data_IF_820089712825
#
_entry.id   IF_820089712825
#
_cell.length_a   1.000
_cell.length_b   1.000
_cell.length_c   1.000
_cell.angle_alpha   90.00
_cell.angle_beta   90.00
_cell.angle_gamma   90.00
#
_symmetry.space_group_name_H-M   'P 1'
#
loop_
_entity.id
_entity.type
_entity.pdbx_description
1 polymer ?
#
# COMPACT_ATOMS: atom_id res chain seq x y z
N UNK A 1 19.49 9.02 5.22
CA UNK A 1 18.56 8.15 4.88
C UNK A 1 18.67 8.33 3.79
N UNK A 2 18.67 7.63 2.56
CA UNK A 2 19.22 7.96 1.09
C UNK A 2 17.24 8.41 0.56
N UNK A 3 17.24 9.44 -0.46
CA UNK A 3 16.15 10.32 -1.02
C UNK A 3 15.33 8.65 -1.06
N UNK A 4 13.96 8.66 -0.44
CA UNK A 4 12.92 8.27 -0.57
C UNK A 4 12.61 8.54 -2.19
N UNK A 5 12.57 6.87 -3.10
CA UNK A 5 11.81 6.95 -4.05
C UNK A 5 10.87 7.63 -4.60
N UNK A 6 10.70 8.59 -5.28
CA UNK A 6 9.49 9.11 -5.52
C UNK A 6 8.46 9.20 -6.88
N UNK A 7 7.77 9.03 -7.34
CA UNK A 7 6.75 9.22 -7.82
C UNK A 7 7.66 9.34 -9.49
N UNK A 8 7.85 10.94 -9.07
CA UNK A 8 8.55 11.72 -10.23
C UNK A 8 9.71 11.21 -10.52
N UNK A 9 10.88 10.32 -9.74
CA UNK A 9 12.09 9.61 -9.86
C UNK A 9 11.66 8.30 -10.74
N UNK A 10 10.18 7.42 -10.28
CA UNK A 10 10.02 6.18 -11.11
C UNK A 10 9.19 6.53 -12.53
N UNK A 11 8.73 7.84 -12.47
CA UNK A 11 8.32 8.54 -14.15
C UNK A 11 9.30 8.58 -15.14
N UNK A 12 10.61 9.40 -14.09
CA UNK A 12 11.84 9.27 -14.78
C UNK A 12 12.35 8.48 -15.58
N UNK A 13 12.45 7.24 -14.68
CA UNK A 13 12.87 5.67 -15.05
C UNK A 13 11.98 5.51 -16.35
N UNK A 14 10.78 5.24 -16.62
CA UNK A 14 9.59 4.88 -16.86
C UNK A 14 10.33 5.85 -18.37
N UNK A 15 10.30 7.11 -18.25
CA UNK A 15 10.89 7.58 -19.91
C UNK A 15 11.82 7.61 -20.33
N UNK A 16 13.00 6.55 -19.66
CA UNK A 16 14.44 6.34 -20.49
C UNK A 16 13.89 5.10 -20.82
N UNK A 17 12.85 4.22 -19.87
CA UNK A 17 12.87 2.98 -20.78
C UNK A 17 12.17 2.27 -22.05
N UNK A 18 11.12 3.66 -21.68
CA UNK A 18 10.20 3.68 -23.61
C UNK A 18 11.01 4.37 -24.19
N UNK A 19 11.80 4.98 -24.11
CA UNK A 19 12.48 5.57 -25.35
C UNK A 19 13.30 4.82 -25.83
N UNK A 20 14.20 3.32 -25.30
CA UNK A 20 14.68 2.45 -25.75
C UNK A 20 13.63 1.51 -26.94
N UNK A 21 12.53 1.24 -26.01
CA UNK A 21 11.54 0.57 -27.15
C UNK A 21 11.64 1.03 -28.90
N UNK A 22 12.12 -0.04 -29.68
CA UNK A 22 12.73 0.58 -31.11
C UNK A 22 10.85 0.89 -31.97
N UNK A 23 10.68 1.80 -32.94
CA UNK A 23 10.17 1.51 -33.95
C UNK A 23 9.55 0.45 -34.37
N UNK A 24 8.33 0.34 -34.78
CA UNK A 24 7.81 -1.59 -35.20
C UNK A 24 7.61 -2.52 -34.06
N UNK A 25 8.52 -2.10 -32.64
CA UNK A 25 8.41 -3.10 -31.51
C UNK A 25 7.47 -2.38 -30.04
N UNK A 26 7.13 -3.25 -29.71
CA UNK A 26 5.91 -3.06 -28.52
C UNK A 26 7.01 -3.96 -27.18
N UNK A 27 6.51 -3.62 -25.91
CA UNK A 27 6.51 -4.03 -24.70
C UNK A 27 4.97 -4.04 -24.22
N UNK A 28 4.88 -4.75 -22.64
CA UNK A 28 3.54 -4.58 -21.64
C UNK A 28 4.32 -4.11 -20.90
N UNK A 29 2.75 -3.26 -20.57
CA UNK A 29 3.18 -3.15 -18.84
C UNK A 29 3.75 -4.01 -17.95
N UNK A 30 4.08 -5.47 -18.29
CA UNK A 30 4.37 -6.64 -17.22
C UNK A 30 5.99 -6.46 -17.43
N UNK A 31 6.45 -6.31 -18.09
CA UNK A 31 7.94 -6.20 -18.57
C UNK A 31 8.50 -4.95 -18.19
N UNK A 32 7.41 -3.48 -18.41
CA UNK A 32 7.82 -2.48 -17.69
C UNK A 32 8.41 -2.66 -15.94
N UNK A 33 6.97 -3.37 -15.61
CA UNK A 33 7.19 -3.71 -14.20
C UNK A 33 8.19 -4.54 -13.81
N UNK A 34 8.72 -5.44 -14.69
CA UNK A 34 9.61 -6.20 -13.99
C UNK A 34 11.29 -5.63 -14.35
N UNK A 35 11.14 -4.78 -15.42
CA UNK A 35 12.68 -3.89 -15.64
C UNK A 35 12.46 -3.18 -14.55
N UNK A 36 11.80 -2.50 -13.75
CA UNK A 36 11.67 -1.20 -12.40
C UNK A 36 11.98 -2.09 -11.09
N UNK A 37 11.88 -3.69 -11.20
CA UNK A 37 11.90 -4.57 -10.27
C UNK A 37 10.55 -5.21 -9.28
N UNK A 38 9.28 -4.90 -10.41
CA UNK A 38 8.60 -5.73 -9.03
C UNK A 38 6.75 -5.37 -10.12
N UNK A 39 6.99 -6.77 -10.55
CA UNK A 39 5.30 -6.87 -11.31
C UNK A 39 3.86 -5.88 -10.59
N UNK A 40 4.21 -5.99 -9.19
CA UNK A 40 3.31 -5.37 -8.65
C UNK A 40 3.12 -3.54 -9.50
N UNK A 41 4.20 -2.87 -9.73
CA UNK A 41 3.77 -1.78 -10.40
C UNK A 41 3.00 -1.87 -11.73
N UNK A 42 2.66 -2.82 -11.87
CA UNK A 42 1.97 -2.59 -13.66
C UNK A 42 0.65 -1.49 -13.80
N UNK A 43 -0.22 -1.70 -12.09
CA UNK A 43 -1.44 -1.02 -12.58
C UNK A 43 -0.70 0.80 -12.51
N UNK A 44 0.51 1.13 -12.02
CA UNK A 44 1.00 2.13 -11.48
C UNK A 44 1.31 2.66 -12.66
N UNK A 45 2.26 2.20 -13.77
CA UNK A 45 2.87 2.10 -14.58
C UNK A 45 1.60 2.27 -15.76
N UNK A 46 0.10 1.77 -15.73
CA UNK A 46 -0.51 1.75 -16.34
C UNK A 46 -1.43 3.34 -16.37
N UNK A 47 -1.35 3.97 -15.34
CA UNK A 47 -1.66 5.18 -15.61
C UNK A 47 -0.74 6.20 -15.18
N UNK A 48 0.18 6.16 -15.27
CA UNK A 48 1.54 7.13 -15.32
C UNK A 48 1.78 6.90 -16.92
N UNK A 49 1.78 5.57 -18.11
CA UNK A 49 2.43 5.91 -19.04
C UNK A 49 2.04 6.75 -20.13
N UNK A 50 0.79 7.37 -20.10
CA UNK A 50 -0.13 7.94 -21.01
C UNK A 50 0.50 9.64 -21.19
N UNK A 51 0.96 10.00 -19.92
CA UNK A 51 1.28 11.02 -18.78
C UNK A 51 3.07 11.35 -19.11
N UNK A 52 3.69 10.64 -20.01
CA UNK A 52 4.88 10.67 -19.93
C UNK A 52 5.41 10.94 -21.04
N UNK A 53 6.64 11.39 -21.65
CA UNK A 53 6.72 11.69 -22.81
C UNK A 53 7.87 10.52 -23.58
N UNK A 54 7.93 10.73 -25.06
CA UNK A 54 7.82 9.88 -25.72
C UNK A 54 7.43 8.44 -26.11
N UNK A 55 7.90 7.48 -26.68
CA UNK A 55 6.79 6.73 -27.48
C UNK A 55 6.00 5.66 -26.69
N UNK A 56 5.05 6.24 -25.78
CA UNK A 56 4.07 5.54 -24.73
C UNK A 56 3.14 4.72 -25.69
N UNK A 57 2.63 4.70 -26.62
CA UNK A 57 1.96 3.73 -27.38
C UNK A 57 2.50 2.77 -27.68
N UNK A 58 3.84 2.46 -27.11
CA UNK A 58 4.33 1.26 -27.99
C UNK A 58 3.97 0.25 -26.64
N UNK A 59 4.05 0.89 -25.51
CA UNK A 59 3.13 -0.27 -24.27
C UNK A 59 2.08 -0.62 -24.10
N UNK A 60 1.93 -1.51 -23.88
CA UNK A 60 0.50 -2.36 -24.37
C UNK A 60 -0.07 -3.34 -23.35
N UNK A 61 -0.67 -4.11 -23.08
CA UNK A 61 -1.43 -4.73 -22.14
C UNK A 61 -0.69 -6.01 -22.59
N UNK A 62 -0.70 -7.44 -22.22
CA UNK A 62 -0.49 -8.65 -22.20
C UNK A 62 -1.17 -9.10 -23.24
N UNK A 63 -2.20 -9.20 -23.78
CA UNK A 63 -3.24 -9.37 -24.14
C UNK A 63 -3.66 -8.90 -25.48
N UNK A 64 -2.20 -8.21 -25.93
CA UNK A 64 -2.49 -6.79 -27.20
C UNK A 64 -3.79 -5.66 -27.23
N UNK A 65 -4.74 -6.62 -26.43
CA UNK A 65 -5.51 -5.74 -26.73
C UNK A 65 -5.65 -3.68 -26.71
N UNK A 66 -6.21 -3.03 -27.43
CA UNK A 66 -5.86 -1.53 -27.99
C UNK A 66 -7.29 -0.79 -27.59
N UNK A 67 -7.59 -0.45 -26.27
CA UNK A 67 -8.38 0.70 -26.26
C UNK A 67 -8.54 1.96 -26.90
N UNK A 68 -7.59 2.23 -26.87
CA UNK A 68 -7.30 4.02 -27.32
C UNK A 68 -7.41 4.18 -28.86
N UNK A 69 -8.14 4.89 -29.73
CA UNK A 69 -7.98 4.74 -30.73
C UNK A 69 -6.86 5.65 -31.27
N UNK A 70 -6.07 6.87 -30.74
CA UNK A 70 -5.39 7.22 -30.81
C UNK A 70 -4.02 6.05 -31.03
N UNK A 71 -3.75 5.37 -29.76
CA UNK A 71 -2.76 4.21 -29.39
C UNK A 71 -2.41 3.59 -30.98
N UNK A 72 -3.88 2.93 -31.31
CA UNK A 72 -4.04 2.41 -32.53
C UNK A 72 -3.53 2.60 -33.55
N UNK A 73 -3.78 3.77 -34.47
CA UNK A 73 -3.08 4.68 -35.50
C UNK A 73 -1.70 4.74 -35.35
N UNK A 74 -1.16 5.54 -34.35
CA UNK A 74 0.06 4.92 -33.81
C UNK A 74 0.93 3.51 -33.94
N UNK A 75 0.49 2.59 -33.52
CA UNK A 75 0.80 1.42 -33.80
C UNK A 75 0.83 0.91 -35.41
N UNK A 76 -0.01 1.03 -35.85
CA UNK A 76 -0.44 0.58 -37.52
C UNK A 76 0.42 1.08 -38.06
N UNK A 77 0.56 3.15 -37.83
CA UNK A 77 2.03 3.64 -38.45
C UNK A 77 3.39 3.57 -38.50
N UNK A 78 3.69 2.38 -37.68
CA UNK A 78 4.88 1.59 -36.96
C UNK A 78 5.07 0.12 -37.38
N UNK A 79 3.91 0.12 -38.15
CA UNK A 79 3.84 -1.77 -39.18
C UNK A 79 3.52 -2.50 -38.43
N UNK A 80 2.85 -2.07 -36.92
CA UNK A 80 1.94 -3.33 -35.86
C UNK A 80 0.90 -3.66 -37.08
N UNK A 81 0.76 -4.86 -36.89
CA UNK A 81 -0.64 -5.72 -37.08
C UNK A 81 -1.54 -5.80 -36.41
N UNK A 82 -2.64 -5.16 -36.56
CA UNK A 82 -3.68 -4.81 -35.70
C UNK A 82 -5.10 -5.53 -36.25
N UNK A 83 -6.17 -6.46 -35.66
CA UNK A 83 -7.13 -6.48 -35.95
C UNK A 83 -8.83 -6.49 -34.91
N UNK A 84 -9.40 -5.91 -35.16
CA UNK A 84 -10.48 -5.99 -33.84
C UNK A 84 -9.83 -5.70 -32.66
N UNK A 85 -8.98 -4.31 -32.84
CA UNK A 85 -8.47 -3.42 -31.70
C UNK A 85 -7.43 -4.27 -30.92
N UNK A 86 -6.99 -5.73 -31.58
CA UNK A 86 -5.82 -6.39 -31.05
C UNK A 86 -4.76 -6.94 -31.76
N UNK A 87 -3.25 -6.73 -31.17
CA UNK A 87 -2.49 -7.17 -31.87
C UNK A 87 -2.33 -8.51 -32.12
N UNK A 88 -2.33 -8.63 -33.30
CA UNK A 88 -1.97 -10.02 -34.40
C UNK A 88 -0.57 -10.83 -34.10
N UNK A 89 -0.23 -11.53 -33.53
CA UNK A 89 1.11 -12.34 -33.15
C UNK A 89 1.94 -11.41 -32.34
N UNK A 90 1.45 -11.17 -30.99
CA UNK A 90 2.08 -10.20 -30.24
C UNK A 90 3.76 -10.29 -29.54
N UNK A 91 4.06 -11.30 -29.81
CA UNK A 91 5.56 -12.08 -29.45
C UNK A 91 6.40 -11.55 -30.48
N UNK A 92 5.95 -12.19 -32.03
CA UNK A 92 6.36 -11.17 -33.00
C UNK A 92 7.29 -9.79 -32.81
N UNK A 93 6.43 -8.57 -31.79
CA UNK A 93 7.02 -7.28 -31.84
C UNK A 93 7.29 -7.30 -30.74
N UNK A 94 7.80 -8.32 -29.46
CA UNK A 94 7.80 -8.03 -28.17
C UNK A 94 9.14 -8.04 -28.18
N UNK A 95 9.88 -6.72 -27.36
CA UNK A 95 10.81 -6.28 -26.92
C UNK A 95 10.91 -6.27 -25.64
N UNK A 96 11.95 -6.99 -25.02
CA UNK A 96 12.24 -7.00 -23.81
C UNK A 96 13.85 -6.83 -23.14
N UNK A 97 14.57 -6.57 -24.07
CA UNK A 97 15.56 -5.99 -23.50
C UNK A 97 16.16 -4.47 -23.38
N UNK A 98 15.05 -4.26 -22.51
CA UNK A 98 14.85 -3.10 -21.38
C UNK A 98 16.32 -2.80 -20.68
N UNK A 99 16.94 -2.28 -20.81
CA UNK A 99 17.89 -2.08 -19.98
C UNK A 99 18.03 -0.57 -19.00
N UNK A 100 18.32 -1.27 -17.72
CA UNK A 100 18.59 -0.22 -16.44
C UNK A 100 19.49 -0.56 -15.53
N UNK A 101 20.45 0.56 -14.94
CA UNK A 101 21.27 0.36 -14.60
C UNK A 101 20.93 -0.47 -12.46
N UNK A 102 19.86 0.25 -12.07
CA UNK A 102 19.69 -0.62 -10.74
C UNK A 102 18.05 -0.69 -11.17
N UNK A 103 17.38 -1.61 -10.43
CA UNK A 103 16.02 -1.89 -10.30
C UNK A 103 15.22 -1.10 -8.88
N UNK A 104 14.79 -0.16 -9.21
CA UNK A 104 14.59 0.91 -7.91
C UNK A 104 13.65 0.20 -6.74
N UNK A 105 12.81 -0.80 -7.52
CA UNK A 105 11.37 -1.73 -6.49
C UNK A 105 12.52 -2.93 -6.01
N UNK A 106 13.39 -3.27 -6.41
CA UNK A 106 14.26 -4.20 -6.18
C UNK A 106 15.19 -4.14 -4.72
N UNK A 107 15.15 -2.91 -4.71
CA UNK A 107 16.19 -2.37 -3.84
C UNK A 107 15.08 -2.16 -2.38
N UNK A 108 14.35 -1.62 -2.72
CA UNK A 108 13.16 -1.16 -2.37
C UNK A 108 12.27 -2.51 -1.32
N UNK A 109 12.47 -3.94 -2.10
CA UNK A 109 12.26 -4.75 -1.65
C UNK A 109 12.85 -5.69 -0.64
N UNK A 110 14.67 -5.39 -0.52
CA UNK A 110 15.70 -5.70 -0.33
C UNK A 110 15.38 -5.26 1.03
N UNK A 111 15.02 -3.78 1.52
CA UNK A 111 14.96 -3.38 2.12
C UNK A 111 13.67 -3.52 2.87
N UNK A 112 12.59 -3.84 2.67
CA UNK A 112 11.18 -4.86 3.40
C UNK A 112 11.84 -6.05 3.68
N UNK A 113 12.51 -6.83 3.31
CA UNK A 113 13.30 -8.39 3.52
C UNK A 113 13.90 -8.10 4.80
N UNK A 114 14.96 -7.03 4.86
CA UNK A 114 16.18 -6.56 5.79
C UNK A 114 15.72 -6.44 7.09
N UNK A 115 14.38 -5.43 7.03
CA UNK A 115 13.34 -4.98 8.53
C UNK A 115 12.56 -6.31 8.89
N UNK A 116 12.19 -7.14 8.00
CA UNK A 116 11.41 -8.24 8.43
C UNK A 116 11.54 -9.13 9.42
N UNK A 117 13.51 -9.38 9.16
CA UNK A 117 13.75 -9.88 9.82
C UNK A 117 13.96 -9.42 11.65
N UNK A 118 13.33 -8.05 11.94
CA UNK A 118 12.99 -7.45 13.12
C UNK A 118 11.91 -7.57 13.97
N UNK A 119 11.28 -8.58 13.40
CA UNK A 119 9.90 -8.42 13.51
C UNK A 119 9.80 -9.35 14.47
N UNK A 120 9.10 -8.74 15.78
CA UNK A 120 8.93 -9.67 17.27
C UNK A 120 7.21 -10.21 16.94
N UNK A 121 7.05 -11.09 16.95
CA UNK A 121 5.45 -11.73 17.11
C UNK A 121 5.19 -12.39 18.62
N UNK A 122 5.83 -12.00 19.64
CA UNK A 122 5.67 -11.84 21.08
C UNK A 122 5.21 -10.60 21.77
N UNK A 123 3.94 -11.03 22.52
CA UNK A 123 3.60 -9.88 22.95
C UNK A 123 4.71 -9.13 24.04
N UNK A 124 4.97 -7.98 23.33
CA UNK A 124 5.64 -6.85 24.58
C UNK A 124 4.88 -5.65 24.48
N UNK A 125 3.89 -5.92 25.43
CA UNK A 125 3.37 -5.16 26.34
C UNK A 125 2.09 -5.38 28.01
N UNK A 126 2.44 -4.29 28.64
CA UNK A 126 1.72 -4.94 30.03
C UNK A 126 0.26 -4.58 29.58
N UNK A 127 -0.52 -4.46 30.63
CA UNK A 127 -1.85 -3.91 30.83
C UNK A 127 -1.67 -2.76 29.78
N UNK A 128 -2.99 -3.17 28.71
CA UNK A 128 -3.59 -2.02 28.15
C UNK A 128 -4.50 -0.81 28.04
N UNK A 129 -4.32 0.15 28.57
CA UNK A 129 -5.33 1.38 28.78
C UNK A 129 -5.44 2.06 27.57
N UNK A 130 -4.39 2.00 26.65
CA UNK A 130 -5.16 3.18 26.38
C UNK A 130 -4.34 2.59 24.44
N UNK A 131 -5.43 2.50 23.47
CA UNK A 131 -5.12 1.86 22.01
C UNK A 131 -5.00 3.09 20.82
N UNK A 132 -4.39 3.04 19.96
CA UNK A 132 -4.43 3.96 19.32
C UNK A 132 -5.09 3.58 17.92
N UNK A 133 -5.32 4.10 16.79
CA UNK A 133 -5.82 3.78 15.32
C UNK A 133 -5.55 5.23 14.98
N UNK A 134 -4.89 4.58 13.55
CA UNK A 134 -4.43 5.42 12.50
C UNK A 134 -4.67 4.89 10.64
N UNK A 135 -5.51 5.86 10.44
CA UNK A 135 -5.72 5.99 9.00
C UNK A 135 -5.45 6.90 8.09
N UNK A 136 -5.22 6.96 6.72
CA UNK A 136 -4.87 7.56 5.91
C UNK A 136 -5.10 8.04 4.64
N UNK A 137 -5.55 9.38 4.28
CA UNK A 137 -6.87 9.74 3.69
C UNK A 137 -6.21 10.52 2.39
N UNK A 138 -6.50 10.92 1.30
CA UNK A 138 -5.46 11.25 0.07
C UNK A 138 -6.56 12.43 -0.38
N UNK A 139 -5.96 13.46 -0.50
CA UNK A 139 -6.44 15.15 -0.90
C UNK A 139 -5.19 15.56 -2.00
N UNK A 140 -5.41 15.20 -3.40
CA UNK A 140 -4.54 15.64 -4.01
C UNK A 140 -3.47 14.63 -3.91
N UNK A 141 -2.05 15.52 -3.63
CA UNK A 141 -0.80 15.03 -3.64
C UNK A 141 -0.42 15.20 -2.05
N UNK A 142 -1.60 15.33 -1.26
CA UNK A 142 -1.21 15.44 0.43
C UNK A 142 -2.27 14.14 1.03
N UNK A 143 -1.36 14.04 1.60
CA UNK A 143 -1.55 12.91 2.70
C UNK A 143 -2.62 13.64 3.99
N UNK A 144 -3.85 12.91 4.59
CA UNK A 144 -4.19 13.37 5.66
C UNK A 144 -4.71 12.46 6.68
N UNK A 145 -3.55 12.47 7.53
CA UNK A 145 -2.84 11.39 8.87
C UNK A 145 -4.04 11.65 9.86
N UNK A 146 -5.19 10.54 9.92
CA UNK A 146 -5.91 10.86 10.85
C UNK A 146 -5.50 10.01 12.17
N UNK A 147 -5.01 10.28 13.46
CA UNK A 147 -4.51 9.59 14.51
C UNK A 147 -5.45 9.56 15.92
N UNK A 148 -6.21 8.12 16.22
CA UNK A 148 -7.32 8.32 17.19
C UNK A 148 -6.59 7.65 18.32
N UNK A 149 -6.70 7.80 20.14
CA UNK A 149 -6.30 7.31 21.27
C UNK A 149 -7.52 6.89 21.90
N UNK A 150 -8.20 6.01 22.11
CA UNK A 150 -9.10 5.24 22.89
C UNK A 150 -8.92 4.74 24.09
N UNK A 151 -9.51 4.90 25.41
CA UNK A 151 -9.72 3.99 26.30
C UNK A 151 -10.16 2.35 25.72
N UNK A 152 -9.58 1.67 26.11
CA UNK A 152 -9.63 0.21 26.34
C UNK A 152 -10.84 -0.80 26.17
N UNK A 153 -11.19 -0.40 27.34
CA UNK A 153 -12.43 -0.87 28.64
C UNK A 153 -13.54 -0.23 28.15
N UNK A 154 -13.79 1.38 27.84
CA UNK A 154 -14.86 1.64 27.82
C UNK A 154 -15.25 2.35 25.57
N UNK A 155 -13.62 1.58 25.14
CA UNK A 155 -13.83 2.13 23.64
C UNK A 155 -14.51 3.59 23.77
N UNK A 156 -14.23 4.35 24.53
CA UNK A 156 -14.05 5.81 23.90
C UNK A 156 -13.35 6.66 23.45
N UNK A 157 -13.63 7.62 22.54
CA UNK A 157 -12.12 8.15 22.04
C UNK A 157 -11.87 9.32 23.10
N UNK A 158 -10.29 8.63 23.23
CA UNK A 158 -9.65 10.15 24.33
C UNK A 158 -9.01 11.40 23.55
N UNK A 159 -8.50 11.24 22.66
CA UNK A 159 -7.91 11.99 21.97
C UNK A 159 -7.93 11.71 20.33
N UNK A 160 -7.99 12.62 19.57
CA UNK A 160 -7.32 12.56 17.84
C UNK A 160 -6.49 13.28 17.62
N UNK A 161 -5.90 13.32 16.53
CA UNK A 161 -5.01 14.20 15.61
C UNK A 161 -5.20 14.11 14.35
N UNK A 162 -5.27 15.31 13.40
CA UNK A 162 -4.93 15.66 12.38
C UNK A 162 -3.50 16.10 11.51
N UNK A 163 -3.40 15.34 10.53
CA UNK A 163 -2.13 16.24 10.38
C UNK A 163 -1.88 15.92 8.99
N UNK A 164 -1.47 17.06 8.31
CA UNK A 164 -1.33 17.16 6.91
C UNK A 164 -0.02 16.53 6.08
N UNK A 165 0.43 16.22 5.21
CA UNK A 165 1.86 14.93 5.25
C UNK A 165 1.81 15.06 3.51
N UNK A 166 3.24 15.76 2.96
CA UNK A 166 3.44 15.32 1.81
C UNK A 166 3.84 13.95 1.48
N UNK A 167 3.38 13.46 0.63
CA UNK A 167 3.53 12.02 0.07
C UNK A 167 3.86 12.07 -1.41
N UNK A 168 5.33 11.48 -1.64
CA UNK A 168 5.94 12.01 -2.80
C UNK A 168 6.07 10.21 -3.58
N UNK A 169 5.37 9.10 -2.98
CA UNK A 169 5.73 7.82 -2.92
C UNK A 169 4.56 7.83 -3.92
N UNK A 170 3.91 6.48 -5.29
CA UNK A 170 2.94 6.42 -5.60
C UNK A 170 2.37 5.10 -4.88
N UNK A 171 1.14 4.87 -5.32
CA UNK A 171 1.02 3.49 -4.54
C UNK A 171 0.92 2.26 -5.61
N UNK A 172 1.42 1.65 -4.94
CA UNK A 172 1.90 0.15 -5.47
C UNK A 172 1.93 -0.64 -4.53
N UNK A 173 0.74 -1.71 -4.89
CA UNK A 173 0.55 -2.86 -3.65
C UNK A 173 1.88 -3.12 -3.46
N UNK A 174 2.05 -3.83 -2.17
CA UNK A 174 3.03 -4.38 -1.45
C UNK A 174 4.18 -3.50 -0.86
N UNK A 175 4.00 -2.07 -1.33
CA UNK A 175 5.06 -0.95 -0.91
C UNK A 175 4.53 0.09 -0.43
N UNK A 176 3.10 -0.01 -0.04
CA UNK A 176 2.72 0.66 1.19
C UNK A 176 3.30 1.53 2.00
N UNK A 177 3.80 1.09 2.45
CA UNK A 177 4.84 1.70 3.61
C UNK A 177 6.14 2.53 3.09
N UNK A 178 6.38 2.74 1.94
CA UNK A 178 6.90 3.58 1.58
C UNK A 178 5.95 5.27 1.15
N UNK A 179 4.99 4.61 1.11
CA UNK A 179 4.17 6.08 0.74
C UNK A 179 3.50 6.11 2.19
N UNK A 180 2.78 5.59 3.22
CA UNK A 180 2.79 5.90 4.62
C UNK A 180 2.95 6.00 5.77
N UNK A 181 4.34 4.95 5.88
CA UNK A 181 5.11 4.69 6.84
C UNK A 181 5.60 6.24 7.26
N UNK A 182 6.81 7.24 6.73
CA UNK A 182 6.93 8.31 7.11
C UNK A 182 5.58 9.57 7.54
N UNK A 183 4.49 9.53 6.62
CA UNK A 183 3.51 10.24 7.60
C UNK A 183 2.73 9.94 8.85
N UNK A 184 2.91 8.76 8.99
CA UNK A 184 2.45 7.81 10.44
C UNK A 184 3.65 7.93 11.40
N UNK A 185 4.67 7.94 10.91
CA UNK A 185 5.89 7.94 12.13
C UNK A 185 6.10 9.22 12.79
N UNK A 186 6.17 10.22 11.61
CA UNK A 186 6.42 11.88 11.92
C UNK A 186 4.76 12.02 13.01
N UNK A 187 3.96 11.60 12.42
CA UNK A 187 2.38 11.87 13.39
C UNK A 187 2.42 11.32 14.83
N UNK A 188 2.50 10.05 15.14
CA UNK A 188 3.28 9.05 15.98
C UNK A 188 4.13 10.14 17.19
N UNK A 189 5.22 10.84 16.74
CA UNK A 189 6.45 11.61 17.72
C UNK A 189 6.13 13.11 17.50
N UNK A 190 4.55 13.32 17.00
CA UNK A 190 4.25 14.54 17.60
C UNK A 190 2.98 14.49 18.65
N UNK A 191 2.15 13.52 18.80
CA UNK A 191 1.56 12.76 19.61
C UNK A 191 1.59 12.40 21.57
N UNK A 192 1.00 12.71 22.01
CA UNK A 192 0.62 12.78 23.26
C UNK A 192 -0.93 12.34 23.78
N UNK A 193 -0.87 11.22 24.62
CA UNK A 193 -0.17 10.18 25.22
C UNK A 193 0.07 9.08 24.49
N UNK A 194 1.10 7.87 24.55
CA UNK A 194 1.23 7.32 23.12
C UNK A 194 0.40 6.04 23.51
N UNK A 195 -0.26 5.34 22.73
CA UNK A 195 -1.11 4.21 22.98
C UNK A 195 -0.06 2.99 23.11
N UNK A 196 -0.67 2.05 23.45
CA UNK A 196 0.12 0.60 24.14
C UNK A 196 0.08 -0.10 22.83
N UNK A 197 -0.85 -0.33 22.15
CA UNK A 197 -1.01 -1.16 20.66
C UNK A 197 -1.62 -0.21 19.49
N UNK A 198 -1.00 0.27 18.74
CA UNK A 198 -1.34 1.06 17.82
C UNK A 198 -1.88 0.06 16.48
N UNK A 199 -3.19 0.56 16.05
CA UNK A 199 -3.73 0.01 15.07
C UNK A 199 -3.81 0.67 13.97
N UNK A 200 -3.41 -0.05 13.05
CA UNK A 200 -2.84 0.12 12.07
C UNK A 200 -3.93 0.38 10.54
N UNK A 201 -4.42 1.12 10.05
CA UNK A 201 -5.05 0.70 8.60
C UNK A 201 -4.17 -0.03 7.14
N UNK A 202 -4.43 -1.12 7.30
CA UNK A 202 -2.78 -1.85 6.46
C UNK A 202 -2.69 -2.94 7.22
N UNK A 203 -2.07 -3.68 6.03
CA UNK A 203 -1.23 -5.40 6.72
C UNK A 203 -0.32 -5.10 7.54
N UNK A 204 -0.30 -6.37 8.61
CA UNK A 204 0.97 -6.61 9.36
C UNK A 204 2.07 -8.03 8.06
N UNK A 205 2.24 -8.78 9.18
CA UNK A 205 3.02 -10.11 8.34
C UNK A 205 2.23 -10.44 7.00
N UNK A 206 0.85 -9.98 7.21
CA UNK A 206 -0.14 -10.53 5.89
C UNK A 206 0.21 -10.13 4.71
N UNK A 207 1.72 -10.44 4.11
CA UNK A 207 2.38 -9.54 3.01
C UNK A 207 3.22 -10.51 2.96
N UNK A 208 3.77 -10.16 1.30
CA UNK A 208 4.65 -11.53 0.70
C UNK A 208 6.03 -11.46 1.34
N UNK A 209 6.44 -10.91 1.90
CA UNK A 209 7.82 -10.48 2.89
C UNK A 209 7.76 -9.76 4.00
N UNK A 210 6.41 -10.77 4.74
CA UNK A 210 6.47 -10.59 6.17
C UNK A 210 6.41 -8.84 6.88
N UNK A 211 6.54 -7.67 6.47
CA UNK A 211 6.51 -6.58 5.81
C UNK A 211 5.37 -5.38 5.22
N UNK A 212 4.56 -5.71 5.98
CA UNK A 212 3.43 -4.90 5.70
C UNK A 212 3.31 -3.20 6.59
N UNK A 213 2.28 -2.42 6.26
CA UNK A 213 2.26 -1.38 6.68
C UNK A 213 2.62 -1.16 8.29
N UNK A 214 1.87 -2.15 8.60
CA UNK A 214 1.49 -2.09 10.42
C UNK A 214 3.00 -2.66 11.02
N UNK A 215 3.62 -3.88 10.21
CA UNK A 215 4.96 -4.19 10.60
C UNK A 215 5.92 -3.02 10.31
N UNK A 216 6.09 -2.47 9.25
CA UNK A 216 6.62 -1.32 9.23
C UNK A 216 7.28 -0.25 10.19
N UNK A 217 5.40 0.05 10.15
CA UNK A 217 5.61 1.34 11.71
C UNK A 217 5.69 0.56 12.91
N UNK A 218 5.64 -0.48 12.87
CA UNK A 218 6.08 -1.13 14.75
C UNK A 218 7.48 -1.59 14.58
N UNK A 219 8.13 -1.74 13.15
CA UNK A 219 9.45 -2.37 13.79
C UNK A 219 9.99 -0.96 13.67
N UNK A 220 9.77 0.33 12.95
CA UNK A 220 10.71 1.45 13.17
C UNK A 220 10.56 2.29 14.25
N UNK A 221 9.40 2.54 15.02
CA UNK A 221 8.63 2.78 16.18
C UNK A 221 9.34 1.92 17.23
N UNK A 222 9.58 0.47 17.52
CA UNK A 222 10.13 -0.47 18.04
C UNK A 222 8.57 -0.31 19.11
N UNK A 223 7.35 -0.45 18.60
CA UNK A 223 6.30 -0.39 19.39
C UNK A 223 4.95 -1.58 18.77
N UNK A 224 4.26 -2.31 19.78
CA UNK A 224 3.23 -3.03 19.33
C UNK A 224 1.69 -2.29 18.48
N UNK A 225 1.88 -3.42 17.15
CA UNK A 225 1.18 -2.82 16.00
C UNK A 225 0.09 -4.19 15.39
N UNK A 226 -0.84 -3.27 15.28
CA UNK A 226 -1.74 -4.55 14.58
C UNK A 226 -2.07 -4.20 13.33
N UNK A 227 -2.05 -4.92 12.20
CA UNK A 227 -2.83 -4.37 11.11
C UNK A 227 -3.45 -5.23 10.63
N UNK A 228 -5.11 -3.84 10.34
CA UNK A 228 -6.82 -4.20 9.95
C UNK A 228 -6.65 -3.70 8.92
N UNK A 229 -7.64 -4.37 7.78
CA UNK A 229 -7.73 -3.76 6.15
C UNK A 229 -8.85 -4.60 6.04
N UNK A 230 -10.04 -4.19 4.87
CA UNK A 230 -10.95 -4.80 4.19
C UNK A 230 -10.59 -5.45 3.14
N UNK A 231 -9.13 -5.26 2.75
CA UNK A 231 -8.86 -6.14 1.28
C UNK A 231 -7.69 -7.36 1.92
N UNK A 232 -8.04 -8.38 0.71
CA UNK A 232 -7.03 -9.52 1.39
C UNK A 232 -5.84 -8.80 0.56
N UNK A 233 -4.68 -9.18 0.68
CA UNK A 233 -3.73 -8.82 -0.16
C UNK A 233 -2.79 -10.23 -0.27
N UNK A 234 -2.21 -10.88 0.53
CA UNK A 234 -1.68 -12.20 0.44
C UNK A 234 -2.00 -13.02 1.18
N UNK A 235 -1.35 -14.32 0.92
CA UNK A 235 -1.73 -15.63 1.74
C UNK A 235 -3.23 -16.63 0.98
N UNK A 236 -3.19 -17.94 1.50
CA UNK A 236 -3.80 -18.62 1.29
C UNK A 236 -5.14 -18.60 2.46
N UNK A 237 -6.44 -18.40 1.90
CA UNK A 237 -7.40 -18.30 3.26
C UNK A 237 -7.76 -19.65 3.37
N UNK A 238 -7.59 -20.74 4.77
CA UNK A 238 -8.32 -22.10 4.46
C UNK A 238 -8.86 -21.28 6.12
N UNK A 239 -10.71 -21.50 6.07
CA UNK A 239 -11.29 -21.12 7.21
C UNK A 239 -11.51 -19.49 7.55
N UNK A 240 -10.87 -19.46 8.51
CA UNK A 240 -11.07 -17.97 9.00
C UNK A 240 -9.48 -17.81 9.30
N UNK A 241 -8.14 -18.57 8.57
CA UNK A 241 -6.83 -18.21 9.07
C UNK A 241 -6.54 -18.16 7.72
N UNK A 242 -5.36 -17.50 8.00
CA UNK A 242 -4.47 -16.63 6.04
C UNK A 242 -3.44 -17.66 5.85
N UNK A 243 -2.61 -17.92 5.46
CA UNK A 243 -1.49 -18.75 4.86
C UNK A 243 -0.41 -18.37 4.20
N UNK A 244 0.67 -18.22 4.54
CA UNK A 244 1.93 -17.87 3.52
C UNK A 244 1.85 -18.90 2.85
N UNK A 245 2.88 -18.73 1.26
CA UNK A 245 3.51 -20.26 0.72
C UNK A 245 4.08 -21.17 1.15
N UNK A 246 4.79 -21.01 2.49
CA UNK A 246 5.61 -21.96 3.30
C UNK A 246 4.08 -22.66 4.24
N UNK A 247 3.41 -22.15 4.33
CA UNK A 247 2.36 -23.04 5.19
C UNK A 247 2.22 -21.98 6.62
N UNK A 248 3.06 -21.22 6.89
CA UNK A 248 2.73 -20.76 7.93
C UNK A 248 1.55 -19.53 8.12
N UNK A 249 0.77 -19.61 9.24
CA UNK A 249 -0.65 -19.12 9.44
C UNK A 249 0.09 -17.29 9.74
N UNK A 250 -0.19 -16.31 9.15
CA UNK A 250 0.12 -15.12 9.00
C UNK A 250 -1.01 -14.02 8.98
N UNK A 251 -2.51 -14.55 9.57
CA UNK A 251 -3.31 -13.88 9.96
C UNK A 251 -4.67 -14.26 9.97
N UNK A 252 -5.77 -13.60 9.99
CA UNK A 252 -7.02 -13.97 10.42
C UNK A 252 -8.19 -13.46 9.60
N UNK A 253 -9.10 -13.79 9.18
CA UNK A 253 -9.92 -13.36 8.18
C UNK A 253 -11.26 -13.23 9.17
N UNK A 254 -11.81 -12.12 9.75
CA UNK A 254 -12.94 -11.73 10.69
C UNK A 254 -13.63 -11.31 10.41
N UNK A 255 -14.84 -11.45 10.54
CA UNK A 255 -16.44 -11.71 10.10
C UNK A 255 -17.02 -11.09 11.28
N UNK A 256 -17.44 -9.65 11.19
CA UNK A 256 -18.55 -9.33 12.73
C UNK A 256 -19.20 -8.26 11.82
N UNK A 257 -20.81 -8.03 12.38
CA UNK A 257 -21.86 -6.76 11.80
C UNK A 257 -21.88 -7.09 10.46
N UNK A 258 -21.76 -8.10 9.55
CA UNK A 258 -22.33 -8.58 8.07
C UNK A 258 -20.68 -8.10 7.51
N UNK A 259 -19.75 -7.83 8.24
CA UNK A 259 -18.33 -7.25 7.45
C UNK A 259 -17.49 -8.42 7.67
N UNK A 260 -16.38 -8.24 6.86
CA UNK A 260 -15.12 -9.06 6.30
C UNK A 260 -14.14 -8.44 6.51
N UNK A 261 -13.22 -8.23 7.50
CA UNK A 261 -11.73 -7.28 7.65
C UNK A 261 -10.56 -8.93 8.00
N UNK A 262 -9.41 -8.41 7.56
CA UNK A 262 -8.28 -9.11 7.63
C UNK A 262 -7.36 -8.60 8.23
N UNK A 263 -7.13 -9.38 9.49
CA UNK A 263 -6.28 -9.00 10.26
C UNK A 263 -4.68 -9.54 10.65
N UNK A 264 -3.55 -8.77 11.02
CA UNK A 264 -2.56 -9.50 11.15
C UNK A 264 -1.82 -8.82 11.87
N UNK A 265 -0.66 -9.34 12.89
CA UNK A 265 0.21 -8.86 14.00
C UNK A 265 1.20 -8.08 12.77
N UNK A 266 1.52 -6.99 13.12
CA UNK A 266 2.71 -6.04 12.74
C UNK A 266 3.57 -6.24 13.38
N UNK A 267 4.29 -5.77 14.52
CA UNK A 267 5.43 -6.60 15.51
C UNK A 267 4.90 -6.06 17.21
N UNK A 268 5.83 -6.94 17.65
CA UNK A 268 6.06 -7.02 19.22
C UNK A 268 3.95 -7.35 19.62
N UNK A 269 3.72 -8.03 18.73
CA UNK A 269 2.36 -9.48 19.37
C UNK A 269 2.17 -10.05 18.70
N UNK A 270 1.61 -10.89 19.23
CA UNK A 270 1.37 -12.16 18.97
C UNK A 270 -0.29 -12.27 17.52
N UNK A 271 0.00 -13.34 17.00
CA UNK A 271 -1.06 -13.83 16.21
C UNK A 271 -2.20 -14.00 16.96
N UNK A 272 -2.22 -14.14 17.89
CA UNK A 272 -3.58 -14.50 18.83
C UNK A 272 -4.14 -13.05 19.47
N UNK A 273 -2.95 -12.71 20.28
CA UNK A 273 -3.43 -11.07 20.95
C UNK A 273 -3.96 -10.22 19.46
N UNK A 274 -3.36 -10.14 18.06
CA UNK A 274 -3.64 -9.57 17.01
C UNK A 274 -5.30 -9.71 16.67
N UNK A 275 -5.56 -11.15 17.49
CA UNK A 275 -7.17 -11.09 16.68
C UNK A 275 -7.92 -10.89 17.94
N UNK A 276 -7.82 -11.11 18.97
CA UNK A 276 -8.28 -10.82 20.39
C UNK A 276 -8.45 -9.43 20.61
N UNK A 277 -7.60 -8.64 20.30
CA UNK A 277 -8.05 -7.24 20.16
C UNK A 277 -8.50 -6.36 19.14
N UNK A 278 -8.66 -7.49 17.93
CA UNK A 278 -9.64 -7.02 17.17
C UNK A 278 -11.12 -7.23 17.22
N UNK A 279 -11.36 -8.74 17.76
CA UNK A 279 -12.78 -8.61 18.40
C UNK A 279 -13.01 -7.96 19.48
N UNK A 280 -12.59 -7.71 20.42
CA UNK A 280 -12.54 -7.15 21.45
C UNK A 280 -12.78 -5.97 21.20
N UNK A 281 -12.41 -5.01 19.97
CA UNK A 281 -12.58 -3.28 20.20
C UNK A 281 -13.45 -3.26 19.12
N UNK A 282 -14.12 -4.72 18.52
CA UNK A 282 -15.08 -3.91 17.01
C UNK A 282 -16.63 -4.31 17.65
N UNK A 283 -17.02 -2.94 17.76
CA UNK A 283 -18.80 -3.21 18.27
C UNK A 283 -19.44 -3.01 17.22
N UNK A 284 -18.95 -1.94 16.33
CA UNK A 284 -20.24 -1.97 15.00
C UNK A 284 -19.40 -1.47 13.73
N UNK A 285 -20.08 -1.67 12.83
CA UNK A 285 -19.94 -1.10 11.32
C UNK A 285 -18.28 -1.61 11.14
N UNK A 286 -17.87 -1.47 9.86
CA UNK A 286 -16.71 -2.00 9.27
C UNK A 286 -15.50 -2.33 10.11
N UNK A 287 -15.28 -1.48 10.79
CA UNK A 287 -13.72 -2.18 11.33
C UNK A 287 -14.03 -2.00 12.94
N UNK A 288 -12.27 -2.58 13.55
CA UNK A 288 -13.06 -1.99 15.14
C UNK A 288 -12.82 -0.69 15.28
N UNK A 289 -12.96 -0.44 16.10
CA UNK A 289 -13.42 1.37 17.27
C UNK A 289 -12.04 2.10 16.54
N UNK A 290 -11.14 1.79 16.96
CA UNK A 290 -9.60 2.84 16.82
C UNK A 290 -9.62 2.73 15.44
N UNK A 291 -10.20 2.17 14.80
CA UNK A 291 -9.76 2.61 12.75
C UNK A 291 -11.05 2.96 12.29
N UNK A 292 -11.77 2.47 12.94
CA UNK A 292 -13.60 2.84 12.72
C UNK A 292 -13.63 4.44 12.97
N UNK A 293 -13.22 5.00 13.87
CA UNK A 293 -13.34 6.27 14.71
C UNK A 293 -12.31 6.92 13.72
N UNK A 294 -10.80 6.34 13.04
CA UNK A 294 -9.81 7.28 12.44
C UNK A 294 -10.79 7.63 10.78
N UNK A 295 -11.62 6.55 10.17
CA UNK A 295 -11.99 6.43 9.03
C UNK A 295 -13.50 7.45 9.19
N UNK A 296 -13.71 7.75 10.49
CA UNK A 296 -14.91 8.39 9.87
C UNK A 296 -14.56 10.11 9.83
N UNK A 297 -13.27 10.18 11.16
CA UNK A 297 -12.83 11.42 11.59
C UNK A 297 -12.11 11.81 10.04
N UNK A 298 -11.56 10.59 9.43
CA UNK A 298 -11.22 11.11 7.31
C UNK A 298 -12.08 11.47 6.74
N UNK A 299 -13.06 11.20 6.70
CA UNK A 299 -14.33 11.08 5.99
C UNK A 299 -14.81 13.03 6.47
N UNK A 300 -15.35 12.89 7.08
CA UNK A 300 -15.40 14.39 7.54
C UNK A 300 -14.47 15.47 7.33
N UNK A 301 -13.35 15.22 8.20
CA UNK A 301 -12.00 16.38 7.23
C UNK A 301 -12.13 16.24 4.98
N UNK A 302 -12.01 14.96 5.09
CA UNK A 302 -12.56 15.18 3.42
C UNK A 302 -13.08 16.21 2.93
N UNK A 303 -14.46 16.10 3.68
CA UNK A 303 -15.70 16.57 3.02
C UNK A 303 -15.90 18.00 3.48
N UNK A 304 -15.44 18.30 4.38
CA UNK A 304 -15.20 20.28 4.96
C UNK A 304 -14.25 20.67 4.36
N UNK A 305 -14.33 21.52 3.27
CA UNK A 305 -13.11 22.46 2.68
C UNK A 305 -12.94 23.49 3.65
N UNK A 306 -11.53 23.55 3.79
CA UNK A 306 -11.67 24.38 4.97
C UNK A 306 -11.44 25.01 6.63
N UNK A 307 -10.15 24.58 7.19
CA UNK A 307 -10.17 25.16 8.64
C UNK A 307 -10.49 23.68 9.27
N UNK A 308 -8.94 22.66 9.79
CA UNK A 308 -8.96 21.92 10.16
C UNK A 308 -8.97 22.04 11.99
N UNK A 309 -9.25 23.46 11.92
CA UNK A 309 -8.69 24.54 13.28
C UNK A 309 -10.30 24.20 14.04
N UNK A 310 -11.30 23.78 13.46
CA UNK A 310 -12.17 23.44 14.73
C UNK A 310 -12.66 22.07 14.98
N UNK A 311 -11.60 21.28 14.47
CA UNK A 311 -11.61 19.98 15.31
C UNK A 311 -11.08 20.06 16.74
N UNK A 312 -10.55 21.09 17.52
CA UNK A 312 -9.59 21.24 18.37
C UNK A 312 -10.82 22.15 19.52
N UNK A 313 -11.33 22.44 19.26
CA UNK A 313 -12.76 23.07 20.80
C UNK A 313 -13.45 21.92 21.02
#
# INVERSE_FOLDING_TARGET
MEAILSEKDLIQILENLINQIPKGKITTYKEMALAIGSIYATRFIYNAIRKINGPWWRVVNEKGEIKDKKQLELLKKEGITIENNKIINLTKYLYRDLKIDHKPLERLRRYQIELSKKISLYDDFSDINIIGGVDLSYKNNKAIVVYTLLDIEKLKLLKFYVFEEHVSFPYIPTFLSFREGDPILKTFNRVEPKPNVLFVNGQGIAHPVKMGLASYVGVVLDIPTVGITKKHLYGEIKENKIYDKDGNQIGWVIKKNGKTVYVSPGNKLSLESSKELAEKTWIKGQYPEPIRIADEISKKVKKRNNNLLDYLK
#
